data_IF_760228114772
#
_entry.id   IF_760228114772
#
_cell.length_a   1.000
_cell.length_b   1.000
_cell.length_c   1.000
_cell.angle_alpha   90.00
_cell.angle_beta   90.00
_cell.angle_gamma   90.00
#
_symmetry.space_group_name_H-M   'P 1'
#
loop_
_entity.id
_entity.type
_entity.pdbx_description
1 polymer ?
#
# COMPACT_ATOMS: atom_id res chain seq x y z
N UNK A 1 -27.32 -10.74 -5.18
CA UNK A 1 -27.14 -9.07 -5.58
C UNK A 1 -27.10 -8.74 -4.52
N UNK A 2 -25.79 -8.42 -4.41
CA UNK A 2 -25.39 -7.73 -2.72
C UNK A 2 -25.62 -6.38 -3.33
N UNK A 3 -26.50 -5.30 -2.64
CA UNK A 3 -26.17 -3.57 -2.91
C UNK A 3 -25.16 -3.07 -1.67
N UNK A 4 -24.49 -2.51 -2.70
CA UNK A 4 -23.31 -1.74 -1.68
C UNK A 4 -24.06 -0.69 -0.56
N UNK A 5 -24.35 -0.84 0.89
CA UNK A 5 -24.76 0.15 1.57
C UNK A 5 -23.45 1.94 1.21
N UNK A 6 -23.86 2.72 1.43
CA UNK A 6 -22.89 3.74 0.98
C UNK A 6 -21.49 3.60 1.83
N UNK A 7 -20.61 4.20 0.51
CA UNK A 7 -19.09 4.02 0.33
C UNK A 7 -18.68 4.74 1.70
N UNK A 8 -17.89 3.91 2.85
CA UNK A 8 -17.47 4.96 3.98
C UNK A 8 -16.42 5.53 3.46
N UNK A 9 -15.93 7.08 3.27
CA UNK A 9 -14.92 7.51 3.57
C UNK A 9 -13.66 7.20 3.98
N UNK A 10 -12.64 6.60 2.84
CA UNK A 10 -11.52 5.86 4.03
C UNK A 10 -10.27 7.05 3.57
N UNK A 11 -9.71 7.60 4.34
CA UNK A 11 -8.55 8.66 4.63
C UNK A 11 -6.99 8.24 4.96
N UNK A 12 -6.21 8.33 4.49
CA UNK A 12 -4.79 8.56 4.65
C UNK A 12 -4.25 9.39 5.51
N UNK A 13 -4.31 9.78 6.78
CA UNK A 13 -4.06 10.76 7.01
C UNK A 13 -4.83 11.90 6.47
N UNK A 14 -5.03 12.79 5.53
CA UNK A 14 -6.14 13.89 5.50
C UNK A 14 -6.15 13.71 3.59
N UNK A 15 -5.97 12.66 3.43
CA UNK A 15 -6.34 12.24 1.94
C UNK A 15 -7.31 11.23 1.99
N UNK A 16 -8.06 11.77 0.74
CA UNK A 16 -9.40 10.36 0.44
C UNK A 16 -8.46 9.47 -0.44
N UNK A 17 -8.63 8.28 0.08
CA UNK A 17 -7.93 6.95 -0.46
C UNK A 17 -9.29 6.30 -1.25
N UNK A 18 -10.51 6.69 -0.75
CA UNK A 18 -11.41 5.58 -1.19
C UNK A 18 -11.46 4.36 -1.99
N UNK A 19 -11.05 5.38 -3.53
CA UNK A 19 -11.13 4.37 -4.56
C UNK A 19 -9.56 3.57 -4.93
N UNK A 20 -8.41 3.86 -4.08
CA UNK A 20 -7.45 2.91 -3.95
C UNK A 20 -7.36 2.38 -2.99
N UNK A 21 -8.33 1.64 -2.17
CA UNK A 21 -8.32 0.58 -1.46
C UNK A 21 -8.70 -0.70 -1.75
N UNK A 22 -8.52 -1.62 -1.73
CA UNK A 22 -8.77 -3.05 -2.33
C UNK A 22 -8.54 -3.90 -1.09
N UNK A 23 -8.64 -3.72 0.34
CA UNK A 23 -8.78 -4.45 1.29
C UNK A 23 -9.37 -3.73 2.48
N UNK A 24 -10.74 -3.77 3.65
CA UNK A 24 -10.95 -3.65 4.34
C UNK A 24 -11.40 -4.59 5.28
N UNK A 25 -10.74 -4.13 6.65
CA UNK A 25 -10.72 -5.41 7.86
C UNK A 25 -11.84 -4.31 9.16
N UNK A 26 -11.57 -4.92 10.27
CA UNK A 26 -12.47 -4.41 11.19
C UNK A 26 -11.68 -3.08 11.85
N UNK A 27 -10.29 -3.18 11.40
CA UNK A 27 -9.55 -2.04 12.26
C UNK A 27 -8.70 -1.60 11.35
N UNK A 28 -8.53 -1.81 9.79
CA UNK A 28 -7.56 -1.70 8.83
C UNK A 28 -7.77 -1.76 7.46
N UNK A 29 -7.13 -1.01 6.68
CA UNK A 29 -7.56 -0.96 5.25
C UNK A 29 -6.29 -1.21 4.36
N UNK A 30 -6.07 -1.63 3.29
CA UNK A 30 -5.26 -1.90 2.17
C UNK A 30 -5.41 -0.75 1.04
N UNK A 31 -3.96 -0.33 0.69
CA UNK A 31 -4.01 0.61 -0.36
C UNK A 31 -3.38 0.29 -1.38
N UNK A 32 -3.36 0.97 -2.54
CA UNK A 32 -2.31 0.62 -3.55
C UNK A 32 -1.46 2.09 -3.58
N UNK A 33 -0.31 1.88 -3.89
CA UNK A 33 0.53 2.60 -3.66
C UNK A 33 0.94 3.44 -4.23
N UNK A 34 0.34 5.22 -4.65
CA UNK A 34 0.42 6.29 -5.58
C UNK A 34 1.77 6.20 -6.46
N UNK A 35 3.12 5.64 -5.63
CA UNK A 35 4.30 5.75 -6.28
C UNK A 35 5.08 4.16 -5.71
N UNK A 36 4.41 3.63 -6.00
CA UNK A 36 5.25 1.77 -6.17
C UNK A 36 6.60 2.27 -6.11
N UNK A 37 7.64 1.21 -5.28
CA UNK A 37 9.26 1.38 -4.97
C UNK A 37 9.47 -0.07 -6.22
N UNK A 38 8.68 -0.96 -5.77
CA UNK A 38 8.83 -2.07 -6.95
C UNK A 38 7.53 -2.50 -7.46
N UNK A 39 7.44 -2.95 -8.30
CA UNK A 39 5.88 -4.00 -9.03
C UNK A 39 5.40 -4.30 -7.24
N UNK A 40 3.72 -3.96 -7.28
CA UNK A 40 3.08 -4.50 -6.01
C UNK A 40 3.24 -4.25 -4.60
N UNK A 41 4.09 -3.16 -4.50
CA UNK A 41 4.24 -2.20 -3.68
C UNK A 41 3.01 -1.53 -2.78
N UNK A 42 2.53 -2.39 -2.21
CA UNK A 42 1.05 -1.64 -1.37
C UNK A 42 1.19 -1.05 0.28
N UNK A 43 0.29 -0.70 0.77
CA UNK A 43 0.42 0.56 2.04
C UNK A 43 -0.43 -1.11 2.66
N UNK A 44 -0.60 -1.03 4.01
CA UNK A 44 -1.78 -1.14 4.67
C UNK A 44 -1.47 -0.49 6.23
N UNK A 45 -2.76 0.13 6.57
CA UNK A 45 -2.92 1.05 7.40
C UNK A 45 -4.01 0.85 8.37
N UNK A 46 -3.83 1.81 9.59
CA UNK A 46 -5.19 1.47 10.22
C UNK A 46 -6.07 2.43 9.90
N UNK A 47 -7.44 1.98 10.52
CA UNK A 47 -8.80 3.24 9.78
C UNK A 47 -8.76 4.07 10.85
N UNK A 48 -8.24 4.14 12.15
CA UNK A 48 -8.23 4.84 12.96
C UNK A 48 -6.57 5.96 13.03
N UNK A 49 -7.18 7.27 12.14
CA UNK A 49 -5.44 8.52 12.29
C UNK A 49 -5.04 8.55 13.02
N UNK A 50 -3.60 7.85 13.16
CA UNK A 50 -2.93 7.92 14.29
C UNK A 50 -1.58 7.94 14.05
N UNK A 51 -0.41 8.53 14.59
CA UNK A 51 0.39 9.08 13.50
C UNK A 51 1.92 7.71 14.07
N UNK A 52 1.41 7.67 15.30
CA UNK A 52 2.91 6.34 15.68
C UNK A 52 1.84 4.93 16.69
N UNK A 53 2.76 4.04 15.88
CA UNK A 53 2.26 2.75 16.28
C UNK A 53 1.89 2.52 17.72
N UNK A 54 3.02 3.39 18.68
CA UNK A 54 2.51 3.35 20.25
C UNK A 54 1.05 4.13 20.50
N UNK A 55 0.32 4.59 19.56
CA UNK A 55 -0.91 5.12 19.91
C UNK A 55 -2.20 3.94 19.19
N UNK A 56 -1.45 2.95 18.97
CA UNK A 56 -2.79 1.89 18.77
C UNK A 56 -3.15 1.41 19.58
N UNK A 57 -4.12 0.37 19.84
CA UNK A 57 -4.53 -0.65 20.63
C UNK A 57 -4.10 -2.12 19.93
N UNK A 58 -3.92 -2.36 21.05
CA UNK A 58 -3.55 -3.95 21.11
C UNK A 58 -4.40 -4.47 19.81
N UNK A 59 -5.51 -4.64 19.48
CA UNK A 59 -6.36 -5.12 18.95
C UNK A 59 -6.66 -4.35 17.70
N UNK A 60 -5.30 -2.91 17.49
CA UNK A 60 -5.45 -2.70 16.17
C UNK A 60 -4.00 -3.16 15.57
N UNK A 61 -2.97 -3.36 16.47
CA UNK A 61 -1.69 -3.69 15.86
C UNK A 61 -1.62 -4.83 15.51
N UNK A 62 -3.07 -5.79 16.35
CA UNK A 62 -3.43 -7.51 15.57
C UNK A 62 -3.91 -7.79 14.10
N UNK A 63 -5.04 -6.79 14.30
CA UNK A 63 -5.24 -6.56 12.95
C UNK A 63 -4.78 -5.84 11.55
N UNK A 64 -3.53 -5.29 11.99
CA UNK A 64 -2.78 -4.60 11.07
C UNK A 64 -1.43 -5.66 10.68
N UNK A 65 -0.88 -6.37 11.24
CA UNK A 65 -0.44 -7.44 11.02
C UNK A 65 -1.09 -8.69 10.47
N UNK A 66 -2.27 -9.04 10.91
CA UNK A 66 -2.61 -9.51 10.26
C UNK A 66 -2.96 -9.79 8.81
N UNK A 67 -3.35 -8.46 8.56
CA UNK A 67 -3.67 -8.11 7.47
C UNK A 67 -2.58 -7.99 6.56
N UNK A 68 -1.30 -7.20 7.07
CA UNK A 68 -0.30 -7.70 6.24
C UNK A 68 0.12 -9.26 5.95
N UNK A 69 0.10 -10.40 6.65
CA UNK A 69 0.01 -11.16 6.13
C UNK A 69 -0.48 -12.42 5.45
N UNK A 70 -1.96 -11.46 5.38
CA UNK A 70 -2.70 -12.02 4.59
C UNK A 70 -2.66 -11.63 3.36
N UNK A 71 -2.31 -10.38 2.71
CA UNK A 71 -1.47 -9.86 1.52
C UNK A 71 -0.68 -10.22 1.07
N UNK A 72 0.11 -10.76 1.98
CA UNK A 72 1.25 -11.01 1.42
C UNK A 72 1.47 -12.12 0.61
N UNK A 73 0.58 -13.25 1.33
CA UNK A 73 -0.09 -14.36 0.94
C UNK A 73 -1.04 -14.32 -0.75
N UNK A 74 -1.45 -13.07 -1.12
CA UNK A 74 -2.18 -12.68 -2.12
C UNK A 74 -1.11 -12.33 -2.99
N UNK A 75 -0.04 -11.12 -2.52
CA UNK A 75 1.15 -10.62 -3.41
C UNK A 75 2.13 -11.83 -3.83
N UNK A 76 2.71 -13.09 -2.91
CA UNK A 76 3.72 -13.98 -3.27
C UNK A 76 3.07 -14.49 -4.23
N UNK A 77 2.04 -14.99 -4.45
CA UNK A 77 1.26 -15.80 -5.90
C UNK A 77 0.95 -14.80 -7.23
N UNK A 78 0.99 -13.85 -6.98
CA UNK A 78 0.64 -13.15 -8.02
C UNK A 78 1.59 -11.96 -8.75
N UNK A 79 2.68 -11.62 -7.77
CA UNK A 79 4.17 -11.31 -8.26
C UNK A 79 5.48 -12.29 -8.14
N UNK A 80 4.64 -13.58 -7.78
CA UNK A 80 5.97 -14.48 -8.01
C UNK A 80 7.05 -14.11 -6.87
N UNK A 81 6.37 -13.55 -5.74
CA UNK A 81 7.40 -12.97 -4.70
C UNK A 81 8.50 -14.03 -4.13
N UNK A 82 10.03 -13.92 -4.19
CA UNK A 82 10.85 -15.05 -3.29
C UNK A 82 10.76 -14.65 -1.73
N UNK A 83 10.33 -13.55 -1.80
CA UNK A 83 10.80 -12.60 -0.13
C UNK A 83 9.95 -10.95 0.00
N UNK A 84 10.18 -10.26 0.96
CA UNK A 84 8.86 -9.11 0.99
C UNK A 84 9.79 -8.47 1.96
N UNK A 85 9.91 -7.27 1.82
CA UNK A 85 10.47 -6.33 2.76
C UNK A 85 8.84 -5.37 3.03
N UNK A 86 8.63 -5.59 4.26
CA UNK A 86 7.70 -5.37 5.72
C UNK A 86 8.89 -4.09 6.34
N UNK A 87 8.22 -2.80 6.42
CA UNK A 87 8.55 -1.24 7.25
C UNK A 87 7.46 -0.39 7.44
N UNK A 88 8.17 -0.38 8.42
CA UNK A 88 7.15 0.92 9.12
C UNK A 88 7.84 2.39 9.75
N UNK A 89 7.94 3.62 9.05
CA UNK A 89 8.34 4.59 9.90
C UNK A 89 7.67 4.92 10.35
N UNK A 90 8.03 5.11 11.97
CA UNK A 90 7.45 5.67 13.09
C UNK A 90 7.89 7.10 13.49
N UNK A 91 7.04 7.71 12.76
CA UNK A 91 7.89 9.39 12.89
C UNK A 91 8.58 9.54 12.02
N UNK A 92 8.77 11.14 11.55
CA UNK A 92 9.32 11.90 11.09
C UNK A 92 11.19 11.99 11.12
N UNK A 93 11.77 11.51 11.97
CA UNK A 93 13.07 11.01 12.20
C UNK A 93 13.11 9.45 11.85
N UNK A 94 12.45 8.47 11.43
CA UNK A 94 12.39 7.51 10.38
C UNK A 94 11.51 7.20 9.47
N UNK A 95 11.74 8.99 8.79
CA UNK A 95 11.61 8.67 7.62
C UNK A 95 9.73 8.58 7.27
N UNK A 96 9.12 9.07 8.49
CA UNK A 96 8.02 9.00 8.25
C UNK A 96 7.27 10.34 7.27
N UNK A 97 6.83 9.79 6.20
CA UNK A 97 6.17 11.34 4.95
C UNK A 97 4.34 11.54 5.37
N UNK A 98 3.43 10.76 6.18
CA UNK A 98 1.94 10.81 6.23
C UNK A 98 2.10 10.63 7.69
N UNK A 99 1.68 11.62 8.74
CA UNK A 99 1.54 11.69 10.06
C UNK A 99 -0.15 10.23 10.15
N UNK A 100 0.42 9.19 9.43
CA UNK A 100 -0.53 8.26 9.67
C UNK A 100 0.20 6.63 9.73
N UNK A 101 -0.04 5.80 10.48
CA UNK A 101 0.69 4.55 10.53
C UNK A 101 0.39 3.91 9.75
N UNK A 102 1.47 3.55 8.53
CA UNK A 102 1.41 2.55 7.71
C UNK A 102 2.82 1.89 7.44
N UNK A 103 2.26 0.53 7.02
CA UNK A 103 3.25 -0.42 6.43
C UNK A 103 3.48 -0.74 5.26
N UNK A 104 4.41 -0.77 4.97
CA UNK A 104 5.16 -0.77 3.50
C UNK A 104 5.06 -2.52 3.08
N UNK A 105 4.42 -2.67 2.02
CA UNK A 105 4.70 -4.66 2.03
C UNK A 105 5.04 -4.44 0.79
N UNK A 106 6.14 -4.73 0.17
CA UNK A 106 6.83 -4.47 -1.39
C UNK A 106 7.59 -6.02 -1.36
N UNK A 107 6.76 -7.15 -2.35
CA UNK A 107 7.05 -7.74 -2.86
C UNK A 107 8.39 -8.17 -3.46
N UNK A 108 9.31 -9.09 -3.04
CA UNK A 108 10.68 -8.97 -3.58
C UNK A 108 11.09 -10.39 -4.78
N UNK A 109 11.43 -10.07 -5.76
CA UNK A 109 12.35 -10.95 -6.52
C UNK A 109 13.66 -10.74 -6.07
N UNK A 110 14.33 -12.13 -6.95
CA UNK A 110 16.15 -12.17 -6.41
C UNK A 110 17.00 -11.62 -6.92
N UNK A 111 16.44 -10.96 -8.56
CA UNK A 111 16.93 -10.24 -9.06
C UNK A 111 15.91 -8.38 -9.10
N UNK A 112 15.16 -8.63 -8.70
CA UNK A 112 14.81 -7.15 -8.52
C UNK A 112 15.55 -5.60 -8.76
N UNK A 113 15.09 -4.35 -9.08
CA UNK A 113 15.53 -3.37 -9.22
C UNK A 113 16.25 -3.08 -7.99
N UNK A 114 15.51 -3.41 -6.76
CA UNK A 114 15.85 -2.98 -5.25
C UNK A 114 16.99 -4.09 -4.82
N UNK A 115 17.40 -4.85 -5.23
CA UNK A 115 18.73 -5.22 -5.12
C UNK A 115 20.28 -4.36 -4.52
N UNK A 116 21.19 -5.08 -3.83
CA UNK A 116 22.20 -4.07 -3.59
C UNK A 116 22.23 -2.93 -2.52
N UNK A 117 20.89 -3.62 -1.51
CA UNK A 117 20.58 -2.14 -0.61
C UNK A 117 19.72 -1.18 -0.88
N UNK A 118 19.39 -0.62 -2.66
CA UNK A 118 18.89 -0.12 -3.12
C UNK A 118 17.80 0.22 -2.68
N UNK A 119 16.66 -0.75 -1.86
CA UNK A 119 15.54 -0.81 -1.49
C UNK A 119 15.20 0.30 -0.41
N UNK A 120 16.38 -0.32 0.75
CA UNK A 120 16.29 0.96 1.78
C UNK A 120 16.91 2.03 1.73
N UNK A 121 17.42 2.61 0.52
CA UNK A 121 17.96 4.29 0.13
C UNK A 121 16.48 4.30 -0.74
N UNK A 122 15.71 4.10 -0.96
CA UNK A 122 14.48 4.18 -1.37
C UNK A 122 13.64 4.54 -0.62
N UNK A 123 13.23 3.54 0.35
CA UNK A 123 12.44 4.27 1.21
C UNK A 123 12.90 5.22 2.13
N UNK A 124 14.31 5.72 2.09
CA UNK A 124 14.51 6.67 3.14
C UNK A 124 14.93 8.38 1.98
N UNK A 125 14.68 7.71 1.06
CA UNK A 125 14.80 8.69 -0.20
C UNK A 125 13.25 9.66 -0.21
N UNK A 126 13.53 10.26 -1.22
CA UNK A 126 12.51 11.23 -1.74
C UNK A 126 11.50 10.19 -2.80
N UNK A 127 11.73 8.89 -2.79
CA UNK A 127 11.29 7.69 -3.90
C UNK A 127 10.11 7.18 -2.90
N UNK A 128 10.31 7.01 -1.57
CA UNK A 128 9.73 6.49 -0.24
C UNK A 128 8.71 7.54 -0.04
N UNK A 129 8.30 9.15 -0.22
CA UNK A 129 7.91 9.77 0.42
C UNK A 129 6.45 9.57 -0.01
N UNK A 130 5.63 9.11 0.67
CA UNK A 130 4.17 8.99 -0.04
C UNK A 130 3.49 10.27 0.50
N UNK A 131 4.01 10.91 1.52
CA UNK A 131 2.94 12.34 1.17
C UNK A 131 3.33 13.22 0.79
N UNK A 132 4.73 13.43 0.12
CA UNK A 132 4.58 14.45 -0.78
C UNK A 132 4.24 14.19 -2.48
N UNK A 133 4.21 12.55 -2.66
CA UNK A 133 3.24 12.19 -3.70
C UNK A 133 2.09 11.91 -3.80
N UNK A 134 1.40 12.03 -2.71
CA UNK A 134 0.04 12.57 -2.15
C UNK A 134 -0.56 14.22 -2.91
N UNK A 135 0.13 15.03 -2.05
CA UNK A 135 0.21 16.20 -2.02
C UNK A 135 0.43 16.74 -3.89
N UNK A 136 0.97 15.71 -4.25
CA UNK A 136 1.37 16.18 -5.93
C UNK A 136 0.25 16.27 -6.44
N UNK A 137 -0.21 14.59 -6.36
CA UNK A 137 -1.44 14.31 -7.15
C UNK A 137 -2.44 15.06 -6.62
N UNK A 138 -2.45 15.44 -5.63
CA UNK A 138 -4.00 16.42 -5.61
C UNK A 138 -3.84 17.42 -6.31
N UNK A 139 -2.87 17.98 -6.15
CA UNK A 139 -2.73 19.22 -6.60
C UNK A 139 -2.53 19.61 -8.19
N UNK A 140 -2.93 18.40 -8.56
CA UNK A 140 -3.21 18.38 -10.19
C UNK A 140 -1.35 18.72 -11.25
N UNK A 141 -0.45 18.44 -10.67
CA UNK A 141 0.38 18.45 -11.99
C UNK A 141 0.66 17.44 -13.19
N UNK A 142 1.13 18.08 -13.98
CA UNK A 142 0.60 17.48 -15.30
C UNK A 142 2.03 16.64 -15.53
N UNK A 143 1.77 15.50 -15.86
CA UNK A 143 2.37 14.16 -16.12
C UNK A 143 3.35 14.62 -17.51
N UNK A 144 4.11 15.22 -17.69
CA UNK A 144 5.00 15.26 -19.03
C UNK A 144 4.79 14.22 -19.67
N UNK A 145 4.75 13.87 -21.05
CA UNK A 145 4.38 12.53 -21.36
C UNK A 145 5.58 12.12 -22.57
N UNK A 146 6.43 11.32 -21.97
CA UNK A 146 7.79 10.71 -22.24
C UNK A 146 7.94 9.58 -21.60
N UNK A 147 8.52 8.74 -22.03
CA UNK A 147 9.30 7.13 -21.41
C UNK A 147 10.83 7.21 -21.03
N UNK A 148 11.48 7.32 -19.70
CA UNK A 148 12.74 7.24 -19.71
C UNK A 148 12.79 6.56 -18.18
N UNK A 149 14.38 5.88 -18.01
CA UNK A 149 14.90 4.85 -17.03
C UNK A 149 14.93 5.68 -15.84
N UNK A 150 15.05 4.89 -14.59
CA UNK A 150 15.27 4.60 -13.19
C UNK A 150 15.01 6.16 -12.41
N UNK A 151 14.77 7.24 -12.81
CA UNK A 151 15.16 8.07 -12.13
C UNK A 151 13.86 9.19 -12.21
N UNK A 152 12.89 8.83 -13.29
CA UNK A 152 11.75 9.33 -13.12
C UNK A 152 10.27 8.19 -13.12
N UNK A 153 10.42 7.88 -11.73
CA UNK A 153 8.87 7.44 -11.33
C UNK A 153 7.70 7.80 -11.14
N UNK A 154 7.05 8.03 -12.26
CA UNK A 154 5.70 8.83 -12.02
C UNK A 154 4.90 8.00 -11.28
N UNK A 155 4.35 9.46 -11.10
CA UNK A 155 2.49 9.15 -10.13
C UNK A 155 1.80 8.35 -11.35
N UNK A 156 1.09 7.03 -10.39
CA UNK A 156 0.11 6.43 -11.55
C UNK A 156 -1.51 7.65 -11.03
N UNK A 157 -1.89 6.77 -12.29
CA UNK A 157 -3.07 7.74 -12.65
C UNK A 157 -4.64 7.13 -11.54
N UNK A 158 -5.01 8.46 -11.25
CA UNK A 158 -6.33 7.86 -10.28
C UNK A 158 -7.01 6.54 -10.97
N UNK A 159 -7.62 6.50 -12.23
CA UNK A 159 -8.45 5.25 -12.64
C UNK A 159 -7.54 4.24 -12.78
N UNK A 160 -6.21 3.93 -13.05
CA UNK A 160 -5.29 3.13 -12.96
C UNK A 160 -5.02 2.10 -11.95
N UNK A 161 -4.66 3.12 -10.64
CA UNK A 161 -4.99 2.41 -9.48
C UNK A 161 -6.13 2.11 -8.24
N UNK A 162 -7.66 2.78 -9.40
CA UNK A 162 -8.47 2.12 -8.93
C UNK A 162 -8.77 0.79 -9.78
N UNK A 163 -8.07 0.72 -10.64
CA UNK A 163 -8.73 -0.89 -11.51
C UNK A 163 -7.18 -1.81 -10.92
N UNK A 164 -6.38 -1.25 -10.14
CA UNK A 164 -5.64 -2.30 -9.85
C UNK A 164 -5.78 -2.46 -8.78
N UNK A 165 -6.52 -1.49 -7.57
CA UNK A 165 -7.14 -1.71 -6.44
C UNK A 165 -8.42 -2.91 -6.40
N UNK A 166 -9.60 -2.77 -7.95
CA UNK A 166 -10.16 -3.42 -7.62
C UNK A 166 -9.81 -4.80 -8.52
N UNK A 167 -8.71 -5.23 -9.21
CA UNK A 167 -8.46 -6.41 -9.46
C UNK A 167 -7.42 -7.36 -8.27
N UNK A 168 -6.57 -6.59 -7.19
CA UNK A 168 -6.42 -7.09 -5.91
C UNK A 168 -7.20 -7.78 -5.03
N UNK A 169 -8.73 -6.82 -5.03
CA UNK A 169 -9.62 -7.44 -4.25
C UNK A 169 -10.34 -8.52 -4.84
N UNK A 170 -10.61 -8.64 -5.98
CA UNK A 170 -11.16 -9.65 -6.91
C UNK A 170 -10.23 -10.88 -6.57
N UNK A 171 -8.55 -11.02 -6.54
CA UNK A 171 -7.82 -11.93 -6.20
C UNK A 171 -7.79 -12.13 -4.85
N UNK A 172 -7.37 -11.19 -3.80
CA UNK A 172 -8.00 -11.67 -2.41
C UNK A 172 -8.99 -12.60 -1.96
N UNK A 173 -10.14 -12.20 -2.93
CA UNK A 173 -11.48 -13.20 -2.64
C UNK A 173 -11.32 -14.48 -3.45
N UNK A 174 -10.63 -14.84 -4.34
CA UNK A 174 -10.58 -15.86 -5.04
C UNK A 174 -9.72 -16.64 -3.70
N UNK A 175 -8.51 -16.17 -3.25
CA UNK A 175 -7.82 -16.89 -2.05
C UNK A 175 -8.58 -17.28 -0.88
N UNK A 176 -9.50 -16.50 -0.26
CA UNK A 176 -10.85 -16.73 0.91
C UNK A 176 -11.24 -18.10 0.48
N UNK A 177 -11.57 -18.33 -0.77
CA UNK A 177 -12.56 -19.26 -1.51
C UNK A 177 -11.77 -20.54 -1.31
N UNK A 178 -10.54 -20.31 -1.66
CA UNK A 178 -9.83 -21.11 -1.97
C UNK A 178 -9.49 -22.29 0.09
N UNK A 179 -9.04 -21.20 0.61
CA UNK A 179 -8.93 -21.34 1.90
C UNK A 179 -10.25 -22.04 2.52
N UNK A 180 -11.50 -21.45 2.04
CA UNK A 180 -12.53 -21.83 2.91
C UNK A 180 -12.97 -23.59 2.26
N UNK A 181 -12.39 -23.52 1.16
CA UNK A 181 -13.18 -24.95 0.66
C UNK A 181 -12.15 -25.93 1.14
N UNK A 182 -11.23 -25.80 1.80
CA UNK A 182 -10.05 -26.38 2.21
C UNK A 182 -10.80 -27.27 3.54
N UNK A 183 -11.53 -26.70 4.38
CA UNK A 183 -12.17 -27.34 5.61
C UNK A 183 -13.05 -28.27 5.55
#
# INVERSE_FOLDING_TARGET
MSSFPGRRLIHFAKFDVTSQVFHITKHSFAIVNLKPLLPGHILVSPLAVKPSLSDLSHDEVSDLFTTVTRIQRTLKRLYKADAFNVAVQDGEAAGQSVSHVHCHVIPRQREDAGGDDKIHQWLEGEEGNVGRHQDQAVRGAKAKKEWAQDEDRKPRGKSEMAAEAKWLSEEMEKDEREEGGKL
#
